data_IF_961037126269
#
_entry.id   IF_961037126269
#
_cell.length_a   1.000
_cell.length_b   1.000
_cell.length_c   1.000
_cell.angle_alpha   90.00
_cell.angle_beta   90.00
_cell.angle_gamma   90.00
#
_symmetry.space_group_name_H-M   'P 1'
#
loop_
_entity.id
_entity.type
_entity.pdbx_description
1 polymer ?
#
# COMPACT_ATOMS: atom_id res chain seq x y z
N UNK A 1 -16.91 -5.30 31.75
CA UNK A 1 -15.51 -5.93 30.40
C UNK A 1 -15.48 -4.35 30.47
N UNK A 2 -14.74 -3.29 29.75
CA UNK A 2 -15.07 -2.15 29.27
C UNK A 2 -15.12 -2.07 27.79
N UNK A 3 -15.47 -0.61 27.14
CA UNK A 3 -16.07 -0.66 25.75
C UNK A 3 -15.19 -1.05 24.99
N UNK A 4 -13.98 -1.10 24.83
CA UNK A 4 -12.76 -1.68 24.11
C UNK A 4 -13.16 -3.57 24.07
N UNK A 5 -12.48 -3.92 25.45
CA UNK A 5 -13.10 -5.56 25.33
C UNK A 5 -13.98 -5.51 24.91
N UNK A 6 -15.45 -5.46 25.24
CA UNK A 6 -16.71 -5.62 24.54
C UNK A 6 -16.43 -5.20 22.74
N UNK A 7 -15.85 -4.52 22.36
CA UNK A 7 -15.54 -4.56 20.64
C UNK A 7 -15.27 -5.33 20.32
N UNK A 8 -13.71 -5.61 20.89
CA UNK A 8 -12.89 -6.89 20.35
C UNK A 8 -13.58 -8.21 19.92
N UNK A 9 -14.34 -8.11 21.55
CA UNK A 9 -15.21 -9.80 21.17
C UNK A 9 -16.47 -9.68 20.30
N UNK A 10 -17.16 -8.57 20.17
CA UNK A 10 -17.85 -7.91 18.71
C UNK A 10 -17.79 -8.07 17.39
N UNK A 11 -16.11 -7.74 17.70
CA UNK A 11 -15.76 -7.66 16.12
C UNK A 11 -15.12 -8.94 15.75
N UNK A 12 -14.28 -9.91 16.46
CA UNK A 12 -14.71 -11.75 16.42
C UNK A 12 -15.82 -12.44 16.03
N UNK A 13 -16.80 -11.73 16.91
CA UNK A 13 -18.16 -12.47 16.57
C UNK A 13 -18.58 -12.20 14.82
N UNK A 14 -18.15 -10.91 14.59
CA UNK A 14 -18.79 -10.37 13.64
C UNK A 14 -18.12 -11.15 12.13
N UNK A 15 -16.75 -11.59 12.47
CA UNK A 15 -16.11 -11.97 11.42
C UNK A 15 -16.27 -13.26 11.55
N UNK A 16 -16.64 -14.05 12.56
CA UNK A 16 -16.54 -15.52 12.26
C UNK A 16 -18.26 -15.99 11.54
N UNK A 17 -18.81 -14.41 11.55
CA UNK A 17 -20.28 -14.57 10.97
C UNK A 17 -20.35 -14.49 9.67
N UNK A 18 -19.55 -13.22 9.16
CA UNK A 18 -19.15 -12.96 7.99
C UNK A 18 -18.20 -13.91 7.09
N UNK A 19 -17.79 -14.85 7.73
CA UNK A 19 -16.86 -15.94 7.25
C UNK A 19 -17.47 -17.22 6.36
N UNK A 20 -18.92 -16.86 7.25
CA UNK A 20 -20.17 -18.32 7.27
C UNK A 20 -21.37 -17.51 5.93
N UNK A 21 -21.25 -16.32 5.61
CA UNK A 21 -22.35 -16.04 4.99
C UNK A 21 -21.92 -15.43 3.46
N UNK A 22 -21.67 -16.29 2.35
CA UNK A 22 -21.34 -16.14 1.23
C UNK A 22 -21.89 -14.88 0.81
N UNK A 23 -22.95 -14.40 0.86
CA UNK A 23 -23.45 -13.26 0.03
C UNK A 23 -24.71 -12.19 1.10
N UNK A 24 -23.66 -12.03 2.17
CA UNK A 24 -23.76 -11.18 3.33
C UNK A 24 -24.99 -9.82 2.75
N UNK A 25 -26.17 -9.08 3.52
CA UNK A 25 -26.64 -7.56 2.93
C UNK A 25 -27.04 -7.14 4.21
N UNK A 26 -27.29 -5.80 4.07
CA UNK A 26 -27.71 -5.00 4.89
C UNK A 26 -28.43 -3.66 4.10
N UNK A 27 -29.27 -3.29 5.20
CA UNK A 27 -29.77 -2.18 4.98
C UNK A 27 -29.16 -1.08 4.48
N UNK A 28 -28.07 -0.89 4.83
CA UNK A 28 -26.79 0.20 4.12
C UNK A 28 -26.01 -0.27 3.55
N UNK A 29 -26.14 -1.02 2.66
CA UNK A 29 -25.07 -1.43 2.05
C UNK A 29 -24.46 -1.10 0.97
N UNK A 30 -25.33 0.00 0.27
CA UNK A 30 -24.70 1.05 -0.44
C UNK A 30 -23.82 2.45 -0.53
N UNK A 31 -24.65 2.39 1.12
CA UNK A 31 -23.16 3.43 1.76
C UNK A 31 -21.78 2.61 2.39
N UNK A 32 -22.10 1.79 2.68
CA UNK A 32 -20.86 1.12 3.34
C UNK A 32 -20.07 0.43 1.72
N UNK A 33 -20.35 0.22 0.63
CA UNK A 33 -19.83 0.28 -0.54
C UNK A 33 -19.17 1.49 -0.86
N UNK A 34 -20.06 2.79 -0.66
CA UNK A 34 -19.39 3.90 -1.86
C UNK A 34 -18.63 3.93 -0.88
N UNK A 35 -18.00 4.25 0.58
CA UNK A 35 -17.23 5.12 1.71
C UNK A 35 -16.21 3.63 1.54
N UNK A 36 -16.10 2.34 1.48
CA UNK A 36 -14.88 1.26 1.24
C UNK A 36 -14.62 1.39 -0.28
N UNK A 37 -14.92 1.98 -1.34
CA UNK A 37 -14.54 1.67 -2.77
C UNK A 37 -13.97 2.95 -2.86
N UNK A 38 -13.72 3.85 -2.05
CA UNK A 38 -13.76 5.26 -2.59
C UNK A 38 -11.99 4.93 -1.69
N UNK A 39 -11.09 6.32 -1.90
CA UNK A 39 -9.81 6.06 -2.30
C UNK A 39 -9.43 6.68 -0.06
N UNK A 40 -10.34 7.47 0.26
CA UNK A 40 -9.86 7.85 1.66
C UNK A 40 -9.61 7.56 2.80
N UNK A 41 -8.79 6.91 3.37
CA UNK A 41 -8.69 6.08 4.73
C UNK A 41 -9.20 6.12 5.61
N UNK A 42 -8.43 7.50 5.90
CA UNK A 42 -9.36 7.96 7.51
C UNK A 42 -11.45 7.59 7.56
N UNK A 43 -12.06 7.84 6.66
CA UNK A 43 -13.34 7.66 6.38
C UNK A 43 -13.28 6.35 6.47
N UNK A 44 -12.61 4.99 5.92
CA UNK A 44 -13.30 3.88 5.57
C UNK A 44 -12.44 3.24 7.63
N UNK A 45 -11.78 3.72 8.32
CA UNK A 45 -11.88 3.48 9.47
C UNK A 45 -12.62 4.27 10.49
N UNK A 46 -13.21 5.46 10.31
CA UNK A 46 -14.29 6.30 10.97
C UNK A 46 -15.46 5.47 10.75
N UNK A 47 -15.67 4.78 9.47
CA UNK A 47 -16.83 3.74 8.87
C UNK A 47 -17.37 2.81 9.81
N UNK A 48 -15.87 1.98 9.87
CA UNK A 48 -15.44 0.77 10.56
C UNK A 48 -15.73 1.23 12.19
N UNK A 49 -15.65 1.93 12.63
CA UNK A 49 -15.20 2.06 14.01
C UNK A 49 -16.56 2.56 14.55
N UNK A 50 -17.32 3.87 13.80
CA UNK A 50 -18.18 3.76 14.15
C UNK A 50 -19.25 2.70 13.97
N UNK A 51 -19.44 1.87 13.37
CA UNK A 51 -20.28 0.33 12.93
C UNK A 51 -20.17 -0.27 14.15
N UNK A 52 -18.75 -0.50 14.01
CA UNK A 52 -18.36 -1.47 15.22
C UNK A 52 -18.68 -1.11 16.85
N UNK A 53 -18.48 -0.03 17.38
CA UNK A 53 -19.03 0.81 18.47
C UNK A 53 -20.63 0.41 18.62
N UNK A 54 -21.55 1.53 18.01
CA UNK A 54 -22.58 0.81 17.46
C UNK A 54 -23.05 -0.36 17.97
N UNK A 55 -22.67 -0.97 17.23
CA UNK A 55 -22.87 -2.66 17.53
C UNK A 55 -22.55 -3.52 19.00
N UNK A 56 -21.20 -2.85 19.92
CA UNK A 56 -21.17 -2.85 20.86
C UNK A 56 -21.85 -2.41 21.90
N UNK A 57 -22.34 -0.93 21.66
CA UNK A 57 -23.29 -0.09 22.79
C UNK A 57 -24.19 0.67 21.77
N UNK A 58 -25.57 0.49 22.02
CA UNK A 58 -26.49 0.62 21.16
C UNK A 58 -26.70 2.71 21.74
N UNK A 59 -26.48 2.94 23.36
CA UNK A 59 -26.36 4.55 23.01
C UNK A 59 -25.23 5.38 22.61
N UNK A 60 -24.19 4.94 21.89
CA UNK A 60 -23.61 5.51 21.40
C UNK A 60 -23.67 6.12 20.16
N UNK A 61 -23.00 7.37 19.82
CA UNK A 61 -23.96 7.85 18.38
C UNK A 61 -22.57 7.94 17.12
N UNK A 62 -22.80 7.67 16.55
CA UNK A 62 -22.13 6.95 15.34
C UNK A 62 -21.62 8.36 14.75
N UNK A 63 -22.20 9.52 15.00
CA UNK A 63 -20.92 11.08 14.55
C UNK A 63 -19.77 11.31 15.43
N UNK A 64 -20.01 10.74 16.93
CA UNK A 64 -18.91 11.29 17.68
C UNK A 64 -17.48 10.40 17.48
N UNK A 65 -16.32 11.28 17.26
CA UNK A 65 -14.91 10.78 17.19
C UNK A 65 -13.92 10.62 18.21
N UNK A 66 -14.60 11.82 19.38
CA UNK A 66 -13.72 11.84 20.99
C UNK A 66 -14.64 11.92 21.73
N UNK A 67 -14.19 11.43 23.09
CA UNK A 67 -14.56 11.57 23.87
C UNK A 67 -15.37 12.98 24.88
N UNK A 68 -14.66 13.79 24.13
CA UNK A 68 -15.05 15.35 24.22
C UNK A 68 -15.98 15.79 23.33
N UNK A 69 -16.82 15.34 22.69
CA UNK A 69 -17.74 15.71 22.13
C UNK A 69 -19.04 15.90 22.84
N UNK A 70 -19.99 16.89 22.60
CA UNK A 70 -20.76 17.19 23.45
C UNK A 70 -22.32 16.41 22.95
N UNK A 71 -22.71 15.84 22.25
CA UNK A 71 -23.50 15.09 21.53
C UNK A 71 -23.72 13.98 22.84
N UNK A 72 -25.06 13.64 22.93
CA UNK A 72 -25.46 12.46 23.62
C UNK A 72 -24.93 11.20 22.96
N UNK A 73 -23.85 10.06 23.76
CA UNK A 73 -23.50 9.64 23.27
C UNK A 73 -21.98 9.34 22.59
N UNK A 74 -21.50 10.23 23.31
CA UNK A 74 -20.09 10.51 23.07
C UNK A 74 -19.47 9.28 23.65
N UNK A 75 -18.10 8.92 23.24
CA UNK A 75 -17.36 7.77 23.21
C UNK A 75 -15.88 8.35 22.27
N UNK A 76 -14.91 7.26 22.95
CA UNK A 76 -13.46 7.41 22.62
C UNK A 76 -13.05 6.60 21.38
N UNK A 77 -13.33 6.94 20.19
CA UNK A 77 -13.38 6.38 18.67
C UNK A 77 -11.87 5.99 18.30
N UNK A 78 -11.47 6.87 18.95
CA UNK A 78 -9.77 6.45 18.47
C UNK A 78 -9.46 5.56 19.50
N UNK A 79 -9.34 5.35 20.35
CA UNK A 79 -9.49 3.99 21.23
C UNK A 79 -9.55 2.71 20.71
N UNK A 80 -10.88 2.68 20.55
CA UNK A 80 -11.58 2.03 19.76
C UNK A 80 -10.59 1.51 18.37
N UNK A 81 -10.63 2.19 17.26
CA UNK A 81 -9.77 2.34 16.32
C UNK A 81 -8.29 1.52 16.43
N UNK A 82 -7.57 2.39 17.16
CA UNK A 82 -6.01 2.04 17.50
C UNK A 82 -5.76 0.79 18.23
N UNK A 83 -6.90 0.63 19.03
CA UNK A 83 -6.45 -1.10 20.01
C UNK A 83 -7.24 -2.10 19.74
N UNK A 84 -8.05 -1.51 18.62
CA UNK A 84 -9.05 -2.98 17.96
C UNK A 84 -9.13 -3.05 16.36
N UNK A 85 -9.38 -2.01 15.61
CA UNK A 85 -9.35 -1.96 14.56
C UNK A 85 -8.05 -2.40 13.51
N UNK A 86 -6.89 -1.60 14.14
CA UNK A 86 -6.04 -1.63 13.25
C UNK A 86 -5.11 -2.71 13.65
N UNK A 87 -4.90 -2.98 14.81
CA UNK A 87 -4.71 -4.74 14.85
C UNK A 87 -5.47 -5.90 14.25
N UNK A 88 -6.32 -5.94 14.57
CA UNK A 88 -7.19 -6.78 13.58
C UNK A 88 -6.70 -6.57 11.98
N UNK A 89 -7.06 -5.70 11.40
CA UNK A 89 -6.96 -5.50 10.17
C UNK A 89 -5.38 -5.64 9.40
N UNK A 90 -4.18 -5.32 10.11
CA UNK A 90 -2.79 -6.02 10.09
C UNK A 90 -2.39 -7.23 10.61
N UNK A 91 -3.41 -8.21 11.03
CA UNK A 91 -3.03 -9.53 11.62
C UNK A 91 -4.06 -10.31 11.04
N UNK A 92 -5.57 -10.03 10.51
CA UNK A 92 -6.62 -10.79 9.75
C UNK A 92 -6.61 -10.35 8.88
N UNK A 93 -6.90 -9.13 8.35
CA UNK A 93 -7.51 -8.87 7.02
C UNK A 93 -6.65 -8.24 6.31
N UNK A 94 -5.16 -8.60 6.25
CA UNK A 94 -3.86 -8.30 5.48
C UNK A 94 -3.76 -6.77 5.00
N UNK A 95 -4.32 -6.03 5.48
CA UNK A 95 -4.37 -4.27 5.02
C UNK A 95 -5.41 -4.32 3.92
N UNK A 96 -6.58 -4.83 3.91
CA UNK A 96 -7.91 -4.77 3.12
C UNK A 96 -8.57 -3.70 3.22
N UNK A 97 -8.50 -2.44 4.46
CA UNK A 97 -8.83 -1.03 4.44
C UNK A 97 -7.57 -0.25 4.07
N UNK A 98 -6.48 -0.32 3.49
CA UNK A 98 -5.13 0.36 2.86
C UNK A 98 -3.70 0.09 3.97
N UNK A 99 -3.92 -0.27 5.29
CA UNK A 99 -3.04 -0.44 6.07
C UNK A 99 -2.69 0.74 7.06
N UNK A 100 -3.20 1.33 7.81
CA UNK A 100 -3.29 2.79 8.07
C UNK A 100 -2.73 2.51 9.06
N UNK A 101 -1.48 3.07 9.79
CA UNK A 101 -1.22 2.44 11.66
C UNK A 101 -1.61 3.74 12.15
N UNK A 102 -2.19 4.51 11.57
CA UNK A 102 -2.95 6.20 12.71
C UNK A 102 -3.68 6.53 12.13
N UNK A 103 -5.03 6.10 11.79
CA UNK A 103 -6.18 6.90 11.47
C UNK A 103 -6.52 7.67 11.50
N UNK A 104 -6.28 7.87 12.76
CA UNK A 104 -6.99 9.26 13.99
C UNK A 104 -6.01 9.96 13.90
N UNK A 105 -4.89 9.83 13.42
CA UNK A 105 -3.92 11.36 13.55
C UNK A 105 -4.64 12.40 12.24
N UNK A 106 -5.19 12.12 11.26
CA UNK A 106 -5.20 12.94 9.97
C UNK A 106 -6.42 13.57 10.60
N UNK A 107 -6.46 15.08 9.68
CA UNK A 107 -7.16 16.26 10.46
C UNK A 107 -8.41 15.47 10.20
N UNK A 108 -9.19 15.12 9.49
CA UNK A 108 -10.92 14.58 9.55
C UNK A 108 -11.69 13.93 10.75
N UNK A 109 -10.14 13.25 10.82
CA UNK A 109 -10.99 12.40 12.47
C UNK A 109 -10.13 13.10 13.64
N UNK A 110 -9.81 14.38 13.90
CA UNK A 110 -9.57 14.90 14.88
C UNK A 110 -10.44 16.14 15.26
N UNK A 111 -11.62 16.29 15.19
CA UNK A 111 -13.02 16.79 15.01
C UNK A 111 -13.46 16.20 16.16
N UNK A 112 -14.13 17.16 17.33
CA UNK A 112 -14.89 16.22 18.21
C UNK A 112 -16.21 15.19 17.61
N UNK A 113 -16.57 15.63 16.47
CA UNK A 113 -17.51 14.60 15.69
C UNK A 113 -17.72 15.01 14.30
N UNK A 114 -17.65 14.24 13.59
CA UNK A 114 -17.99 14.50 11.95
C UNK A 114 -19.36 15.48 11.76
N UNK A 115 -18.67 16.46 10.86
CA UNK A 115 -20.18 17.47 10.36
C UNK A 115 -19.52 17.53 8.63
N UNK A 116 -20.57 17.98 8.15
CA UNK A 116 -20.55 18.62 6.98
C UNK A 116 -19.65 19.99 6.97
N UNK A 117 -18.84 20.28 7.86
CA UNK A 117 -18.22 21.80 8.11
C UNK A 117 -17.32 20.96 7.95
N UNK A 118 -16.96 20.63 8.89
CA UNK A 118 -15.18 19.72 9.25
C UNK A 118 -14.53 19.74 7.42
N UNK A 119 -12.98 20.61 7.74
CA UNK A 119 -11.94 20.71 6.79
C UNK A 119 -11.64 19.75 6.33
N UNK A 120 -11.83 19.31 4.88
CA UNK A 120 -11.21 18.28 4.15
C UNK A 120 -11.11 19.18 2.97
N UNK A 121 -10.35 18.33 1.87
CA UNK A 121 -10.51 18.36 0.36
C UNK A 121 -11.61 18.64 -0.57
N UNK A 122 -11.83 19.80 -1.04
CA UNK A 122 -12.92 19.81 -1.86
C UNK A 122 -13.07 18.49 -2.76
N UNK A 123 -14.28 18.22 -3.44
CA UNK A 123 -14.50 17.19 -4.51
C UNK A 123 -14.67 15.85 -3.76
N UNK A 124 -14.09 14.65 -4.33
CA UNK A 124 -14.54 13.44 -3.72
C UNK A 124 -14.74 13.71 -1.92
N UNK A 125 -13.24 13.81 -1.50
CA UNK A 125 -13.44 13.61 0.28
C UNK A 125 -14.74 14.47 0.96
N UNK A 126 -15.04 15.59 0.27
CA UNK A 126 -16.41 16.47 0.58
C UNK A 126 -17.75 15.27 0.18
N UNK A 127 -17.65 14.72 -0.59
CA UNK A 127 -18.98 14.14 -0.80
C UNK A 127 -18.66 12.67 0.50
N UNK A 128 -17.49 11.75 0.59
CA UNK A 128 -17.48 10.86 1.85
C UNK A 128 -17.65 11.31 3.02
N UNK A 129 -17.21 12.50 3.36
CA UNK A 129 -17.43 13.01 4.30
C UNK A 129 -19.34 12.98 4.53
N UNK A 130 -19.71 13.90 3.67
CA UNK A 130 -21.24 14.18 3.40
C UNK A 130 -22.38 12.62 3.57
N UNK A 131 -21.75 11.84 3.27
CA UNK A 131 -22.04 11.09 3.15
C UNK A 131 -22.14 9.95 3.85
N UNK A 132 -21.03 10.11 5.14
CA UNK A 132 -20.89 9.99 6.45
C UNK A 132 -21.60 10.19 7.55
N UNK A 133 -21.95 11.84 7.03
CA UNK A 133 -22.86 12.41 8.12
C UNK A 133 -23.94 12.18 7.80
N UNK A 134 -24.56 12.12 6.87
CA UNK A 134 -25.93 11.80 6.40
C UNK A 134 -26.54 10.36 6.52
N UNK A 135 -25.82 9.28 6.81
CA UNK A 135 -26.25 7.49 6.59
C UNK A 135 -25.57 6.99 8.12
N UNK A 136 -24.87 7.86 8.57
CA UNK A 136 -24.68 7.11 10.28
C UNK A 136 -25.36 6.82 11.29
N UNK A 137 -26.37 8.32 11.08
CA UNK A 137 -27.29 8.75 12.01
C UNK A 137 -28.24 7.48 11.54
N UNK A 138 -28.58 7.06 10.36
CA UNK A 138 -29.69 5.92 9.94
C UNK A 138 -29.36 4.57 10.94
N UNK A 139 -28.02 4.59 11.00
CA UNK A 139 -28.12 2.80 11.52
C UNK A 139 -28.14 3.22 13.41
N UNK A 140 -29.43 2.93 13.64
CA UNK A 140 -30.26 3.39 14.86
C UNK A 140 -30.20 2.81 15.81
N UNK A 141 -30.29 0.97 15.53
CA UNK A 141 -29.86 0.05 16.64
C UNK A 141 -28.70 -0.91 16.71
N UNK A 142 -27.78 -1.43 17.71
CA UNK A 142 -27.07 -2.40 18.01
C UNK A 142 -27.46 -3.33 16.99
N UNK A 143 -28.57 -3.75 16.91
CA UNK A 143 -28.73 -4.93 15.94
C UNK A 143 -28.64 -4.77 14.73
N UNK A 144 -29.28 -3.97 14.24
CA UNK A 144 -28.63 -2.82 12.48
C UNK A 144 -27.51 -2.87 12.45
N UNK A 145 -26.39 -2.23 13.18
CA UNK A 145 -25.16 -1.90 13.07
C UNK A 145 -24.23 -2.95 13.11
N UNK A 146 -24.87 -4.54 13.52
CA UNK A 146 -24.15 -6.18 13.65
C UNK A 146 -24.44 -6.73 12.33
N UNK A 147 -25.46 -5.96 11.67
CA UNK A 147 -25.74 -6.75 10.19
C UNK A 147 -24.68 -6.08 9.38
N UNK A 148 -24.67 -4.77 9.59
CA UNK A 148 -23.55 -3.59 9.02
C UNK A 148 -21.85 -4.06 8.97
N UNK A 149 -21.91 -4.52 10.04
CA UNK A 149 -20.85 -5.00 10.56
C UNK A 149 -20.14 -6.59 9.77
N UNK A 150 -21.12 -7.22 9.96
CA UNK A 150 -21.27 -8.62 8.88
C UNK A 150 -20.80 -8.26 7.56
N UNK A 151 -21.79 -7.28 7.00
CA UNK A 151 -21.78 -7.09 5.38
C UNK A 151 -20.36 -6.31 5.23
N UNK A 152 -19.69 -5.52 5.97
CA UNK A 152 -18.47 -4.34 5.75
C UNK A 152 -17.23 -5.95 5.74
N UNK A 153 -17.51 -6.39 6.78
CA UNK A 153 -16.49 -7.50 7.20
C UNK A 153 -16.00 -8.66 6.10
N UNK A 154 -17.75 -9.03 5.53
CA UNK A 154 -17.52 -10.15 4.67
C UNK A 154 -16.82 -9.07 3.22
N UNK A 155 -17.07 -7.65 2.99
CA UNK A 155 -16.68 -7.44 1.56
C UNK A 155 -15.10 -6.83 2.06
N UNK A 156 -14.52 -6.78 3.13
CA UNK A 156 -12.91 -6.88 3.56
C UNK A 156 -12.33 -7.90 3.13
N UNK A 157 -13.26 -9.44 3.58
CA UNK A 157 -12.85 -10.13 3.49
C UNK A 157 -12.10 -10.87 2.14
N UNK A 158 -13.32 -10.44 1.37
CA UNK A 158 -13.33 -10.78 -0.38
C UNK A 158 -12.38 -9.46 -0.82
N UNK A 159 -11.91 -8.25 -0.60
CA UNK A 159 -10.88 -7.77 -0.96
C UNK A 159 -9.59 -8.28 -0.41
N UNK A 160 -9.31 -8.83 0.70
CA UNK A 160 -8.51 -9.79 1.02
C UNK A 160 -8.20 -11.07 0.45
N UNK A 161 -9.04 -11.71 -0.18
CA UNK A 161 -8.69 -13.11 -1.13
C UNK A 161 -8.85 -12.37 -2.29
N UNK A 162 -9.39 -11.44 -3.16
CA UNK A 162 -8.58 -10.70 -4.15
C UNK A 162 -7.17 -10.66 -4.28
N UNK A 163 -7.05 -10.17 -3.33
CA UNK A 163 -5.23 -9.48 -3.26
C UNK A 163 -4.56 -11.30 -3.01
N UNK A 164 -4.74 -11.85 -2.16
CA UNK A 164 -4.15 -13.29 -2.31
C UNK A 164 -4.15 -13.71 -3.67
N UNK A 165 -5.56 -13.88 -4.61
CA UNK A 165 -5.46 -14.83 -5.62
C UNK A 165 -4.50 -14.44 -6.99
N UNK A 166 -4.28 -12.83 -7.21
CA UNK A 166 -3.69 -12.37 -7.69
C UNK A 166 -2.04 -12.90 -7.88
N UNK A 167 -1.58 -13.50 -6.41
CA UNK A 167 0.01 -13.86 -6.26
C UNK A 167 -0.03 -15.26 -6.56
N UNK A 168 -1.27 -16.10 -6.74
CA UNK A 168 -1.48 -17.34 -7.16
C UNK A 168 -1.02 -18.01 -8.58
N UNK A 169 -0.27 -17.30 -9.10
CA UNK A 169 0.29 -18.31 -10.29
C UNK A 169 1.47 -18.95 -9.91
N UNK A 170 2.38 -19.51 -11.38
CA UNK A 170 3.49 -20.51 -11.40
C UNK A 170 3.74 -19.83 -12.39
N UNK A 171 5.13 -20.01 -12.81
CA UNK A 171 5.89 -19.61 -13.81
C UNK A 171 6.69 -21.17 -14.15
N UNK A 172 6.29 -21.63 -15.47
CA UNK A 172 7.59 -22.88 -15.82
C UNK A 172 8.85 -22.32 -15.88
N UNK A 173 9.60 -23.20 -15.44
CA UNK A 173 11.24 -23.11 -14.88
C UNK A 173 11.56 -22.93 -16.49
N UNK A 174 11.30 -23.30 -17.75
CA UNK A 174 12.24 -23.36 -18.59
C UNK A 174 12.01 -22.14 -19.74
N UNK A 175 10.92 -21.17 -18.84
CA UNK A 175 10.79 -19.56 -19.00
C UNK A 175 11.46 -18.69 -18.17
N UNK A 176 12.48 -19.43 -17.31
CA UNK A 176 13.36 -18.29 -16.71
C UNK A 176 14.48 -18.02 -17.38
N UNK A 177 14.55 -17.25 -17.90
CA UNK A 177 15.27 -17.07 -18.94
C UNK A 177 15.96 -15.93 -18.49
N UNK A 178 17.29 -14.99 -18.22
CA UNK A 178 17.60 -13.32 -18.03
C UNK A 178 17.13 -12.86 -19.43
N UNK A 179 17.16 -13.30 -20.28
CA UNK A 179 16.58 -12.15 -22.25
C UNK A 179 15.46 -12.55 -21.92
N UNK A 180 14.02 -13.29 -21.23
CA UNK A 180 12.82 -13.35 -21.31
C UNK A 180 12.85 -12.32 -20.26
N UNK A 181 13.56 -12.31 -19.26
CA UNK A 181 12.84 -11.15 -17.72
C UNK A 181 13.25 -9.93 -18.76
N UNK A 182 14.43 -9.78 -19.23
CA UNK A 182 14.69 -8.45 -19.65
C UNK A 182 13.92 -7.70 -20.65
N UNK A 183 13.05 -8.76 -21.73
CA UNK A 183 12.18 -8.18 -22.57
C UNK A 183 11.16 -7.95 -21.85
N UNK A 184 10.55 -8.52 -20.99
CA UNK A 184 9.12 -8.47 -20.16
C UNK A 184 9.55 -6.83 -19.29
N UNK A 185 10.94 -6.30 -18.82
CA UNK A 185 11.29 -5.24 -18.63
C UNK A 185 10.90 -4.30 -19.11
N UNK A 186 11.79 -4.12 -20.37
CA UNK A 186 11.84 -3.56 -21.53
C UNK A 186 10.58 -2.84 -21.77
N UNK A 187 9.49 -4.24 -22.61
CA UNK A 187 7.87 -3.68 -22.62
C UNK A 187 7.38 -3.22 -21.68
N UNK A 188 7.16 -3.50 -20.54
CA UNK A 188 6.92 -2.49 -19.36
C UNK A 188 7.12 -1.28 -19.14
N UNK A 189 8.76 -1.26 -19.61
CA UNK A 189 8.94 0.44 -19.16
C UNK A 189 8.17 0.78 -20.70
N UNK A 190 7.48 0.85 -21.24
CA UNK A 190 7.14 1.15 -22.37
C UNK A 190 5.73 2.36 -21.53
N UNK A 191 5.20 2.03 -20.50
CA UNK A 191 4.30 2.81 -19.83
C UNK A 191 4.89 2.81 -18.73
N UNK A 192 4.52 4.57 -18.16
CA UNK A 192 5.44 4.98 -16.81
C UNK A 192 4.73 4.92 -16.26
N UNK A 193 3.44 5.25 -15.59
CA UNK A 193 2.46 4.90 -14.71
C UNK A 193 3.31 6.33 -13.47
N UNK A 194 3.43 6.99 -14.22
CA UNK A 194 3.88 8.11 -12.79
C UNK A 194 5.49 7.75 -12.17
N UNK A 195 5.91 6.81 -12.97
CA UNK A 195 7.34 6.31 -12.66
C UNK A 195 6.84 4.87 -11.81
N UNK A 196 6.09 4.58 -11.52
CA UNK A 196 5.85 3.15 -10.89
C UNK A 196 6.42 2.01 -11.46
N UNK A 197 6.40 1.59 -12.92
CA UNK A 197 6.53 0.55 -13.42
C UNK A 197 8.30 0.17 -12.68
N UNK A 198 9.01 1.61 -13.24
CA UNK A 198 10.08 1.51 -13.00
C UNK A 198 11.37 1.27 -11.67
N UNK A 199 10.26 2.02 -10.63
CA UNK A 199 10.09 1.52 -9.09
C UNK A 199 10.14 0.10 -8.99
N UNK A 200 9.01 -0.50 -9.77
CA UNK A 200 8.97 -2.05 -9.12
C UNK A 200 9.91 -2.73 -9.68
N UNK A 201 10.42 -2.60 -11.26
CA UNK A 201 11.41 -3.45 -12.19
C UNK A 201 12.69 -2.93 -11.31
N UNK A 202 13.48 -2.11 -11.10
CA UNK A 202 14.49 -2.11 -10.02
C UNK A 202 14.44 -2.47 -8.78
N UNK A 203 12.92 -2.52 -7.55
CA UNK A 203 12.75 -3.27 -6.83
C UNK A 203 13.03 -5.00 -6.79
N UNK A 204 12.57 -5.22 -7.99
CA UNK A 204 12.43 -7.08 -7.99
C UNK A 204 13.51 -7.22 -8.48
N UNK A 205 13.86 -6.57 -9.25
CA UNK A 205 16.11 -6.96 -10.10
C UNK A 205 16.92 -6.89 -8.37
N UNK A 206 16.51 -6.01 -7.52
CA UNK A 206 17.38 -5.74 -6.17
C UNK A 206 17.10 -7.37 -5.26
N UNK A 207 15.98 -7.30 -5.18
CA UNK A 207 15.32 -8.53 -4.63
C UNK A 207 15.81 -9.93 -5.39
N UNK A 208 16.01 -9.93 -6.58
CA UNK A 208 16.26 -11.29 -6.65
C UNK A 208 18.50 -11.15 -6.65
N UNK A 209 19.21 -10.52 -6.57
CA UNK A 209 19.89 -9.99 -6.40
C UNK A 209 20.61 -9.91 -4.62
N UNK A 210 19.23 -9.54 -3.83
CA UNK A 210 19.57 -9.60 -2.25
C UNK A 210 18.21 -10.90 -1.90
N UNK A 211 18.28 -12.02 -2.33
CA UNK A 211 17.26 -13.24 -1.90
C UNK A 211 17.48 -13.98 -0.36
N UNK A 212 18.54 -13.02 0.13
CA UNK A 212 18.73 -13.79 1.87
C UNK A 212 18.29 -13.59 2.78
N UNK A 213 17.55 -13.93 3.39
CA UNK A 213 16.99 -13.78 4.92
C UNK A 213 17.06 -12.76 5.51
N UNK A 214 18.10 -12.35 5.47
CA UNK A 214 18.78 -11.12 6.43
C UNK A 214 19.13 -9.97 5.55
N UNK A 215 18.25 -9.71 4.46
CA UNK A 215 18.57 -8.63 3.46
C UNK A 215 16.60 -8.01 3.10
N UNK A 216 16.46 -6.75 2.69
CA UNK A 216 15.20 -6.31 2.93
C UNK A 216 15.98 -5.43 1.38
N UNK A 217 14.97 -5.48 0.73
CA UNK A 217 14.11 -4.58 -0.17
C UNK A 217 13.30 -3.60 0.25
N UNK A 218 13.59 -2.14 0.20
CA UNK A 218 12.26 -1.21 0.82
C UNK A 218 11.91 -0.47 -0.41
N UNK A 219 10.86 -0.49 -0.58
CA UNK A 219 9.95 0.26 -1.54
C UNK A 219 9.26 1.49 -0.57
N UNK A 220 9.54 2.84 -1.05
CA UNK A 220 9.09 3.66 -0.62
C UNK A 220 8.01 4.42 -1.11
N UNK A 221 6.50 4.51 -0.45
CA UNK A 221 5.33 5.27 -1.70
C UNK A 221 5.82 6.97 -2.04
N UNK A 222 6.04 7.05 -3.66
CA UNK A 222 5.96 7.97 -3.96
C UNK A 222 5.54 9.36 -3.51
N UNK A 223 4.24 8.80 -2.65
CA UNK A 223 2.92 9.91 -2.61
C UNK A 223 3.41 9.84 -0.60
N UNK A 224 3.79 9.41 -0.08
CA UNK A 224 4.33 9.43 1.44
C UNK A 224 5.34 10.30 1.79
N UNK A 225 4.96 11.57 1.95
CA UNK A 225 6.13 12.55 2.64
C UNK A 225 6.35 11.74 4.21
N UNK A 226 7.00 11.22 4.69
CA UNK A 226 7.80 11.60 6.21
C UNK A 226 6.42 10.70 7.47
N UNK A 227 6.03 9.60 6.78
CA UNK A 227 5.66 8.67 7.37
C UNK A 227 6.92 7.37 8.61
N UNK A 228 7.63 6.94 8.07
CA UNK A 228 8.80 6.58 8.62
C UNK A 228 9.80 7.21 8.96
N UNK A 229 10.45 7.41 10.04
CA UNK A 229 12.10 7.55 10.13
C UNK A 229 12.98 6.98 9.42
N UNK A 230 12.86 6.07 8.56
CA UNK A 230 13.88 5.30 7.72
C UNK A 230 13.40 5.19 6.27
N UNK A 231 12.56 6.32 5.74
CA UNK A 231 12.47 6.56 4.11
C UNK A 231 13.50 7.52 3.61
N UNK A 232 14.75 7.05 3.34
CA UNK A 232 16.19 7.71 2.78
C UNK A 232 15.71 7.87 1.53
N UNK A 233 15.62 6.82 0.54
CA UNK A 233 15.06 7.06 -0.52
C UNK A 233 14.04 6.79 -1.35
N UNK A 234 14.06 6.85 -2.58
CA UNK A 234 13.31 6.01 -3.33
C UNK A 234 12.46 4.56 -2.99
N UNK A 235 13.87 3.84 -3.07
CA UNK A 235 14.10 2.45 -2.91
C UNK A 235 15.86 2.70 -2.34
N UNK A 236 15.41 1.70 -1.22
CA UNK A 236 16.69 1.23 -0.33
C UNK A 236 17.15 0.15 0.34
N UNK A 237 17.76 -0.79 0.49
CA UNK A 237 18.11 -1.99 0.54
C UNK A 237 19.07 -2.18 1.85
N UNK A 238 18.62 -2.82 2.40
CA UNK A 238 19.33 -3.17 3.87
C UNK A 238 19.72 -4.54 4.01
N UNK A 239 20.91 -5.28 4.74
CA UNK A 239 21.19 -6.28 5.45
C UNK A 239 21.80 -6.28 6.53
N UNK A 240 21.15 -7.21 7.31
CA UNK A 240 21.75 -6.99 8.87
C UNK A 240 21.02 -5.75 9.26
N UNK A 241 20.09 -5.66 8.61
CA UNK A 241 19.70 -3.86 9.33
C UNK A 241 20.70 -2.56 9.25
N UNK A 242 21.85 -2.87 8.03
CA UNK A 242 22.29 -1.83 7.90
C UNK A 242 22.21 -1.52 6.30
N UNK A 243 22.10 -0.45 6.08
CA UNK A 243 21.41 0.22 4.97
C UNK A 243 22.76 -0.28 3.88
N UNK A 244 22.32 -0.59 2.86
CA UNK A 244 23.70 -1.13 1.42
C UNK A 244 23.47 -0.50 0.63
N UNK A 245 22.34 0.11 0.31
CA UNK A 245 22.44 0.83 -0.91
C UNK A 245 21.01 1.54 -0.95
N UNK A 246 21.53 2.74 -1.47
CA UNK A 246 20.11 3.95 -1.57
C UNK A 246 19.86 4.39 -2.86
N UNK A 247 18.40 3.87 -3.36
CA UNK A 247 18.54 4.40 -5.00
C UNK A 247 17.27 5.80 -4.99
N UNK A 248 17.79 6.64 -5.95
CA UNK A 248 16.83 8.10 -6.23
C UNK A 248 16.11 7.13 -7.72
N UNK A 249 14.80 6.92 -8.16
CA UNK A 249 14.37 7.16 -9.44
C UNK A 249 13.60 8.01 -10.08
N UNK A 250 13.81 7.88 -11.34
CA UNK A 250 13.55 9.17 -11.79
C UNK A 250 13.14 8.93 -13.51
N UNK A 251 11.78 8.87 -13.65
CA UNK A 251 11.04 8.53 -14.87
C UNK A 251 10.65 10.06 -16.02
N UNK A 252 11.50 11.25 -15.19
CA UNK A 252 10.72 12.74 -15.73
C UNK A 252 12.01 13.26 -16.14
N UNK A 253 12.30 14.42 -16.37
CA UNK A 253 13.35 15.22 -16.32
C UNK A 253 13.61 16.00 -15.38
N UNK A 254 14.68 15.99 -15.23
CA UNK A 254 15.46 16.20 -13.78
C UNK A 254 16.05 17.58 -13.35
N UNK A 255 16.93 18.02 -12.76
CA UNK A 255 17.24 19.18 -12.42
C UNK A 255 18.91 18.63 -11.55
N UNK A 256 19.96 19.36 -11.43
CA UNK A 256 21.15 19.06 -10.53
C UNK A 256 20.56 19.39 -9.23
N UNK A 257 19.74 19.98 -8.81
CA UNK A 257 19.13 20.37 -7.44
C UNK A 257 18.20 18.88 -7.07
N UNK A 258 17.52 18.23 -8.03
CA UNK A 258 17.34 16.84 -7.38
C UNK A 258 17.78 15.95 -7.63
N UNK A 259 18.85 15.78 -8.19
CA UNK A 259 20.21 14.64 -7.49
C UNK A 259 21.01 14.96 -6.42
N UNK A 260 21.17 16.28 -6.20
CA UNK A 260 21.95 17.00 -5.11
C UNK A 260 20.91 16.87 -3.27
N UNK A 261 19.36 16.83 -3.69
CA UNK A 261 18.48 16.89 -2.53
C UNK A 261 18.78 15.59 -1.71
N UNK A 262 18.91 14.53 -3.30
CA UNK A 262 18.54 13.12 -2.64
C UNK A 262 19.56 12.16 -2.31
N UNK A 263 20.96 12.71 -2.88
CA UNK A 263 22.04 12.75 -2.51
C UNK A 263 22.81 13.06 -0.91
N UNK A 264 22.49 14.17 -0.63
CA UNK A 264 22.43 15.05 1.10
C UNK A 264 21.58 14.49 2.01
N UNK A 265 20.04 13.77 0.96
CA UNK A 265 19.49 13.12 1.96
C UNK A 265 19.91 11.49 2.73
N UNK A 266 20.51 11.17 1.64
CA UNK A 266 21.08 10.10 1.88
C UNK A 266 22.37 9.92 2.89
N UNK A 267 23.56 10.90 2.35
CA UNK A 267 24.72 11.36 3.34
C UNK A 267 24.11 11.14 4.71
N UNK A 268 23.11 12.18 5.04
CA UNK A 268 22.77 12.42 6.36
C UNK A 268 22.45 11.29 6.86
N UNK A 269 21.59 10.27 6.26
CA UNK A 269 21.23 9.09 6.99
C UNK A 269 22.55 8.52 7.51
N UNK A 270 23.76 8.70 6.90
CA UNK A 270 24.99 7.59 7.20
C UNK A 270 25.49 6.63 6.34
N UNK A 271 24.27 7.30 4.75
CA UNK A 271 24.85 5.88 3.84
C UNK A 271 26.16 6.63 3.17
N UNK A 272 26.60 5.65 2.53
CA UNK A 272 28.25 6.02 1.78
C UNK A 272 27.99 5.99 0.21
N UNK A 273 27.20 5.41 -0.56
CA UNK A 273 26.95 5.61 -1.65
C UNK A 273 25.33 5.55 -2.43
N UNK A 274 25.08 5.86 -3.21
CA UNK A 274 23.61 5.90 -4.26
C UNK A 274 23.78 5.93 -5.50
N UNK A 275 23.13 5.67 -6.13
CA UNK A 275 21.92 5.47 -7.68
C UNK A 275 21.16 6.37 -7.59
N UNK A 276 21.26 7.16 -8.51
CA UNK A 276 20.51 8.06 -9.27
C UNK A 276 20.02 7.65 -10.79
N UNK A 277 18.81 6.89 -10.46
CA UNK A 277 18.49 5.97 -11.65
C UNK A 277 17.67 6.59 -12.98
N UNK A 278 17.90 6.98 -13.93
CA UNK A 278 17.57 7.33 -15.09
C UNK A 278 16.73 6.47 -15.52
N UNK A 279 15.12 6.70 -15.59
CA UNK A 279 14.12 5.99 -16.55
C UNK A 279 14.18 6.23 -18.04
N UNK A 280 13.51 5.72 -19.15
CA UNK A 280 12.88 5.69 -20.13
C UNK A 280 12.48 7.37 -20.48
N UNK A 281 12.41 7.76 -19.60
CA UNK A 281 11.71 9.33 -20.21
C UNK A 281 12.80 10.23 -19.30
N UNK A 282 13.35 9.98 -18.29
CA UNK A 282 14.25 10.98 -18.14
C UNK A 282 15.58 11.56 -18.71
N UNK A 283 15.64 13.18 -18.53
CA UNK A 283 16.51 13.76 -19.00
C UNK A 283 17.29 14.85 -18.28
N UNK A 284 18.36 15.15 -18.01
CA UNK A 284 19.18 15.82 -17.51
C UNK A 284 18.72 17.48 -17.84
N UNK A 285 18.45 18.38 -17.23
CA UNK A 285 18.61 19.93 -17.28
C UNK A 285 19.63 20.26 -17.39
N UNK A 286 20.76 20.48 -18.45
CA UNK A 286 21.98 20.45 -18.40
C UNK A 286 22.92 19.43 -18.03
N UNK A 287 24.41 19.99 -17.93
CA UNK A 287 25.53 19.68 -17.95
C UNK A 287 26.00 19.34 -16.53
N UNK A 288 25.50 18.81 -15.55
CA UNK A 288 26.18 19.16 -14.75
C UNK A 288 26.32 17.43 -13.74
N UNK A 289 26.36 16.91 -14.51
CA UNK A 289 26.35 15.31 -13.64
C UNK A 289 27.87 14.84 -13.14
N UNK A 290 28.59 14.96 -14.25
CA UNK A 290 30.14 14.83 -14.06
C UNK A 290 30.57 15.86 -12.92
N UNK A 291 30.23 16.81 -12.96
CA UNK A 291 30.42 17.84 -11.59
C UNK A 291 29.94 17.54 -10.45
N UNK A 292 28.81 17.23 -10.75
CA UNK A 292 28.29 16.99 -9.18
C UNK A 292 28.70 15.51 -8.36
N UNK A 293 29.00 14.38 -9.23
CA UNK A 293 29.45 12.98 -9.02
C UNK A 293 31.10 13.21 -8.74
N UNK A 294 31.93 14.20 -9.30
CA UNK A 294 33.00 14.45 -8.55
C UNK A 294 32.93 15.08 -7.35
N UNK A 295 31.70 15.60 -7.25
CA UNK A 295 31.65 16.52 -5.64
C UNK A 295 31.56 15.98 -4.47
N UNK A 296 30.75 14.99 -4.78
CA UNK A 296 30.35 14.21 -3.72
C UNK A 296 31.07 13.25 -3.53
N UNK A 297 31.91 12.71 -5.08
CA UNK A 297 32.90 11.20 -4.54
C UNK A 297 34.12 12.43 -3.58
N UNK A 298 34.28 14.01 -3.94
CA UNK A 298 35.24 14.45 -2.69
C UNK A 298 34.92 13.93 -1.66
N UNK A 299 33.35 14.11 -1.35
CA UNK A 299 32.97 13.72 0.23
C UNK A 299 32.72 12.63 0.46
N UNK A 300 33.97 11.91 -0.08
CA UNK A 300 33.83 10.34 0.59
C UNK A 300 32.67 9.58 0.19
N UNK A 301 31.86 10.09 -0.72
CA UNK A 301 30.27 9.74 -1.03
C UNK A 301 30.53 8.80 -2.22
N UNK A 302 30.05 7.81 -3.13
CA UNK A 302 29.69 7.41 -4.53
C UNK A 302 28.39 7.72 -4.41
N UNK A 303 28.05 8.76 -5.58
CA UNK A 303 27.14 9.21 -6.45
C UNK A 303 27.59 8.83 -7.64
N UNK A 304 26.44 8.25 -8.62
CA UNK A 304 26.29 7.71 -9.61
C UNK A 304 24.98 8.08 -10.32
N UNK A 305 25.21 8.69 -11.19
CA UNK A 305 23.74 8.99 -12.00
C UNK A 305 23.97 7.30 -13.28
N UNK A 306 23.18 6.81 -13.59
CA UNK A 306 22.94 6.00 -14.15
C UNK A 306 21.33 5.19 -14.76
N UNK A 307 21.68 5.18 -16.25
CA UNK A 307 20.35 4.88 -16.82
C UNK A 307 19.62 3.25 -16.85
N UNK A 308 18.54 3.14 -16.39
CA UNK A 308 18.09 1.63 -16.11
C UNK A 308 18.41 0.77 -17.11
N UNK A 309 19.08 0.96 -18.25
CA UNK A 309 19.63 -0.38 -19.03
C UNK A 309 20.65 -0.64 -18.81
N UNK A 310 21.57 0.52 -18.44
CA UNK A 310 23.24 -0.27 -18.16
C UNK A 310 22.52 -0.90 -16.47
N UNK A 311 21.66 -0.57 -15.75
CA UNK A 311 21.53 -0.63 -14.25
C UNK A 311 20.66 -2.74 -14.30
N UNK A 312 19.86 -2.58 -15.10
CA UNK A 312 19.08 -3.92 -15.19
C UNK A 312 19.66 -5.05 -15.96
N UNK A 313 20.02 -4.61 -16.98
CA UNK A 313 21.18 -5.16 -17.97
C UNK A 313 22.50 -5.85 -17.03
N UNK A 314 23.27 -4.82 -16.21
CA UNK A 314 24.22 -5.39 -15.26
C UNK A 314 23.99 -6.46 -14.46
N UNK A 315 22.51 -6.06 -13.36
CA UNK A 315 22.28 -6.72 -12.36
C UNK A 315 21.98 -8.32 -12.87
N UNK A 316 21.20 -8.37 -14.24
CA UNK A 316 20.52 -9.59 -14.54
C UNK A 316 21.56 -10.06 -15.15
N UNK A 317 22.53 -9.54 -15.66
CA UNK A 317 23.91 -10.44 -15.91
C UNK A 317 24.86 -11.00 -14.94
N UNK A 318 24.44 -10.40 -13.65
CA UNK A 318 25.45 -10.52 -12.54
C UNK A 318 24.38 -11.64 -12.02
N UNK A 319 23.26 -12.41 -11.66
CA UNK A 319 22.32 -13.02 -11.00
C UNK A 319 22.85 -14.30 -11.87
N UNK A 320 23.42 -15.16 -11.25
CA UNK A 320 23.74 -16.61 -11.32
C UNK A 320 22.76 -17.40 -11.82
N UNK A 321 21.72 -17.48 -11.46
CA UNK A 321 19.95 -18.23 -11.33
C UNK A 321 19.06 -16.96 -11.52
N UNK A 322 18.49 -16.33 -12.81
CA UNK A 322 17.00 -16.11 -12.71
C UNK A 322 15.86 -16.91 -11.83
N UNK A 323 15.04 -16.02 -11.56
CA UNK A 323 13.84 -16.49 -10.61
C UNK A 323 12.67 -15.89 -11.09
N UNK A 324 12.12 -15.76 -12.70
CA UNK A 324 10.87 -14.54 -13.14
C UNK A 324 9.90 -14.96 -12.00
N UNK A 325 9.77 -16.31 -11.34
CA UNK A 325 8.33 -16.37 -10.22
C UNK A 325 8.77 -15.83 -9.21
N UNK A 326 9.79 -15.67 -8.12
CA UNK A 326 10.19 -14.76 -7.58
C UNK A 326 10.03 -13.53 -7.60
N UNK A 327 10.74 -13.00 -8.86
CA UNK A 327 10.72 -11.57 -8.75
C UNK A 327 9.29 -10.56 -9.64
N UNK A 328 8.50 -11.72 -10.42
CA UNK A 328 7.37 -11.28 -10.01
C UNK A 328 6.08 -11.50 -8.90
N UNK A 329 5.97 -12.78 -8.35
CA UNK A 329 5.71 -12.71 -6.79
C UNK A 329 6.07 -11.19 -5.97
N UNK A 330 7.24 -10.98 -5.68
CA UNK A 330 7.83 -9.85 -5.02
C UNK A 330 7.30 -8.56 -5.91
N UNK A 331 7.50 -8.17 -7.07
CA UNK A 331 7.02 -7.21 -7.62
C UNK A 331 5.19 -6.61 -7.46
N UNK A 332 4.69 -7.81 -6.99
CA UNK A 332 3.20 -7.54 -7.10
C UNK A 332 2.80 -7.35 -5.82
N UNK A 333 3.12 -8.28 -4.86
CA UNK A 333 3.44 -8.36 -3.13
C UNK A 333 3.56 -6.85 -2.83
N UNK A 334 4.70 -5.84 -3.53
CA UNK A 334 4.95 -4.61 -3.11
C UNK A 334 4.23 -3.58 -3.68
N UNK A 335 3.43 -4.20 -5.00
CA UNK A 335 2.74 -2.75 -5.09
C UNK A 335 1.76 -3.05 -4.61
N UNK A 336 0.58 -3.87 -3.99
CA UNK A 336 -0.45 -4.13 -3.38
C UNK A 336 0.19 -3.58 -1.79
N UNK A 337 1.56 -3.71 -1.46
CA UNK A 337 1.67 -3.21 -0.17
C UNK A 337 1.97 -1.78 -0.07
N UNK A 338 2.42 -1.43 -0.82
CA UNK A 338 2.91 0.12 -1.12
C UNK A 338 2.30 1.18 -1.98
N UNK A 339 0.99 0.44 -2.26
CA UNK A 339 0.02 2.05 -2.44
C UNK A 339 0.13 1.73 -4.15
N UNK A 340 0.39 1.34 -5.26
CA UNK A 340 0.69 1.47 -6.12
C UNK A 340 -0.08 1.78 -6.60
N UNK A 341 -0.63 1.91 -7.90
CA UNK A 341 -2.15 2.31 -8.88
C UNK A 341 -2.78 0.74 -9.29
N UNK A 342 -3.60 0.20 -8.81
CA UNK A 342 -4.14 -0.82 -9.24
C UNK A 342 -4.56 -1.09 -10.95
N UNK A 343 -4.10 0.39 -11.88
CA UNK A 343 -4.11 0.14 -13.45
C UNK A 343 -2.24 -0.28 -13.82
N UNK A 344 -1.70 -0.16 -12.66
CA UNK A 344 0.09 -0.51 -13.03
C UNK A 344 -0.18 -2.13 -12.91
N UNK A 345 -0.54 -2.51 -11.51
CA UNK A 345 -0.80 -3.84 -11.56
C UNK A 345 -1.38 -4.54 -12.31
N UNK A 346 -2.73 -3.85 -12.86
CA UNK A 346 -3.28 -4.90 -13.69
C UNK A 346 -2.39 -4.32 -15.28
N UNK A 347 -1.44 -3.86 -15.92
CA UNK A 347 -0.88 -4.12 -16.46
C UNK A 347 0.49 -4.55 -16.32
N UNK A 348 1.06 -4.70 -15.46
CA UNK A 348 2.10 -6.01 -15.14
C UNK A 348 1.93 -6.94 -15.24
N UNK A 349 0.77 -7.55 -14.88
CA UNK A 349 0.12 -8.63 -14.63
C UNK A 349 0.02 -9.06 -16.39
N UNK A 350 -0.98 -8.63 -16.74
CA UNK A 350 -1.30 -8.44 -18.31
C UNK A 350 0.38 -9.04 -18.95
N UNK A 351 1.16 -8.04 -19.12
CA UNK A 351 2.26 -8.63 -19.34
C UNK A 351 2.90 -9.95 -19.17
N UNK A 352 2.86 -10.21 -17.72
CA UNK A 352 3.35 -11.43 -17.51
C UNK A 352 2.73 -12.52 -17.63
N UNK A 353 1.65 -12.54 -18.02
CA UNK A 353 0.69 -13.34 -18.85
C UNK A 353 1.40 -13.97 -20.15
N UNK A 354 1.31 -12.33 -20.80
CA UNK A 354 2.22 -12.53 -22.66
C UNK A 354 3.19 -13.00 -22.86
N UNK A 355 4.31 -13.01 -21.44
CA UNK A 355 5.68 -13.39 -21.83
C UNK A 355 6.05 -14.75 -20.91
N UNK A 356 5.67 -14.95 -19.50
CA UNK A 356 5.64 -15.80 -18.93
C UNK A 356 5.01 -17.05 -19.21
N UNK A 357 3.06 -16.92 -19.58
CA UNK A 357 2.39 -17.84 -19.57
C UNK A 357 1.99 -18.72 -18.35
N UNK A 358 1.11 -17.63 -17.68
CA UNK A 358 1.13 -17.84 -15.93
C UNK A 358 0.32 -18.76 -16.05
N UNK A 359 0.64 -19.99 -15.08
CA UNK A 359 -0.33 -21.02 -14.88
C UNK A 359 -1.06 -20.77 -13.28
N UNK A 360 -1.99 -19.88 -13.83
CA UNK A 360 -3.29 -19.93 -12.67
C UNK A 360 -3.80 -20.97 -12.23
N UNK A 361 -3.25 -21.32 -10.98
CA UNK A 361 -4.33 -22.64 -10.22
C UNK A 361 -5.41 -22.48 -10.20
N UNK A 362 -6.31 -23.08 -10.83
CA UNK A 362 -7.64 -23.37 -11.04
C UNK A 362 -8.10 -24.40 -9.42
N UNK A 363 -8.61 -23.48 -8.76
CA UNK A 363 -8.51 -24.50 -7.86
C UNK A 363 -10.02 -25.49 -8.22
N UNK A 364 -8.86 -26.43 -7.62
CA UNK A 364 -9.64 -28.12 -8.03
C UNK A 364 -11.08 -27.90 -6.88
N UNK A 365 -11.78 -27.06 -7.44
CA UNK A 365 -12.98 -27.73 -6.33
C UNK A 365 -13.91 -27.49 -7.32
N UNK A 366 -14.13 -28.30 -8.53
CA UNK A 366 -15.26 -28.66 -9.45
C UNK A 366 -14.92 -29.98 -9.85
N UNK A 367 -14.49 -30.63 -8.77
CA UNK A 367 -14.42 -31.92 -9.33
C UNK A 367 -14.99 -33.28 -7.83
N UNK A 368 -15.72 -33.29 -7.65
CA UNK A 368 -16.12 -34.23 -7.03
C UNK A 368 -17.60 -34.33 -6.46
N UNK A 369 -18.24 -34.28 -7.29
CA UNK A 369 -19.78 -35.28 -7.39
C UNK A 369 -20.85 -34.19 -6.59
#
# INVERSE_FOLDING_TARGET
>A
MGLKENASAKLNAAYVDAQRTINSTCAHKDFIDFVIDNTHLTYKYVLFTAILAKATDESINTLCLQKKSELPGAYDARTICHKVIVPFEMEVLDKALGGSNEPFLNKPARFPELSKTNAVRRGNDQTILNSLCDNLPLITTSTDAYECLIYLLSKLINIKNSKSTMTTFTIEKNANLPAHLMAYMEKALEHSYEGEILTLLVAGTYHLMYNEPNATVEVHPVNQSGASGREISDLDIYVDGSLVASNELKDKDYAETDVRHAADKVLSAGGTKMLFIEGPRANAQGDFINNIEHEYLNKNFLLRVISYENLLSSMIGSIDKIDSEEFMHFIIETAQNTKFKDETIAYLMKLADEFFDLNHSKNKDDSTK
#
